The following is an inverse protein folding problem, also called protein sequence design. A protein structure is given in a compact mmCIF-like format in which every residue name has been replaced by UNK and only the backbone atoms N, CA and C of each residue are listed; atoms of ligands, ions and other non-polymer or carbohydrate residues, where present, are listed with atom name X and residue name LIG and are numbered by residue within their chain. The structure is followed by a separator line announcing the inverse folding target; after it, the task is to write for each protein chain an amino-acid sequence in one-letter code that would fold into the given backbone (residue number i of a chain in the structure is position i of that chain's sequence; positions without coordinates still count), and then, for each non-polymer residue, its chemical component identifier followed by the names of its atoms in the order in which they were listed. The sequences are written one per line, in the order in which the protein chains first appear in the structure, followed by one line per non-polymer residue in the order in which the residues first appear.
data_IF_999485090235
#
_entry.id   IF_999485090235
#
_cell.length_a   1.000
_cell.length_b   1.000
_cell.length_c   1.000
_cell.angle_alpha   90.00
_cell.angle_beta   90.00
_cell.angle_gamma   90.00
#
_symmetry.space_group_name_H-M   'P 1'
#
loop_
_entity.id
_entity.type
_entity.pdbx_description
1 polymer ?
#
# COMPACT_ATOMS: atom_id res chain seq x y z
N UNK A 1 -12.47 58.73 -0.32
CA UNK A 1 -11.63 57.43 -0.99
C UNK A 1 -12.07 56.30 -0.18
N UNK A 2 -11.87 55.30 -0.88
CA UNK A 2 -11.62 53.79 -0.32
C UNK A 2 -10.68 53.40 0.72
N UNK A 3 -11.80 52.43 1.52
CA UNK A 3 -11.25 51.21 1.70
C UNK A 3 -11.49 50.64 3.11
N UNK A 4 -11.78 49.10 2.61
CA UNK A 4 -12.62 47.94 3.50
C UNK A 4 -11.53 46.88 4.32
N UNK A 5 -11.67 46.43 5.26
CA UNK A 5 -11.55 45.87 6.48
C UNK A 5 -10.53 44.49 6.53
N UNK A 6 -9.68 44.46 7.48
CA UNK A 6 -8.61 43.33 7.37
C UNK A 6 -9.61 42.00 8.11
N UNK A 7 -10.25 41.02 7.91
CA UNK A 7 -10.39 39.93 8.62
C UNK A 7 -9.55 39.13 9.18
N UNK A 8 -9.95 38.46 10.34
CA UNK A 8 -9.07 37.10 11.12
C UNK A 8 -9.56 36.21 10.50
N UNK A 9 -8.76 35.19 9.83
CA UNK A 9 -9.23 33.77 9.48
C UNK A 9 -9.02 32.86 10.78
N UNK A 10 -9.73 32.02 11.79
CA UNK A 10 -9.37 31.42 12.35
C UNK A 10 -9.23 30.13 11.72
N UNK A 11 -8.48 29.33 11.59
CA UNK A 11 -8.77 27.70 11.36
C UNK A 11 -9.39 27.26 12.24
N UNK A 12 -10.51 26.68 11.93
CA UNK A 12 -11.44 25.61 11.98
C UNK A 12 -11.58 24.65 11.10
N UNK A 13 -10.60 23.50 11.63
CA UNK A 13 -10.70 22.41 10.83
C UNK A 13 -12.26 21.28 10.64
N UNK A 14 -12.52 21.21 9.57
CA UNK A 14 -13.90 20.36 9.48
C UNK A 14 -13.91 19.63 10.03
N UNK A 15 -15.11 19.66 11.36
CA UNK A 15 -16.19 18.79 11.59
C UNK A 15 -16.96 17.70 10.34
N UNK A 16 -16.50 16.39 10.70
CA UNK A 16 -17.91 15.82 9.70
C UNK A 16 -18.65 14.96 10.53
N UNK A 17 -19.61 15.70 10.55
CA UNK A 17 -21.05 14.91 11.56
C UNK A 17 -21.41 13.91 10.75
N UNK A 18 -21.99 12.98 11.77
CA UNK A 18 -22.68 11.62 11.01
C UNK A 18 -23.76 11.57 10.34
N UNK A 19 -24.20 12.64 9.78
CA UNK A 19 -25.54 12.18 8.55
C UNK A 19 -24.92 13.15 7.25
N UNK A 20 -24.83 11.97 6.61
CA UNK A 20 -24.35 12.73 5.58
C UNK A 20 -25.57 13.67 4.10
N UNK A 21 -25.84 14.98 4.41
CA UNK A 21 -26.37 15.62 3.47
C UNK A 21 -25.52 16.99 3.28
N UNK A 22 -24.69 17.34 2.00
CA UNK A 22 -24.38 18.29 1.57
C UNK A 22 -25.60 19.36 1.37
N UNK A 23 -25.93 20.21 1.53
CA UNK A 23 -27.14 21.31 0.57
C UNK A 23 -25.90 22.13 -0.27
N UNK A 24 -25.62 22.34 -1.54
CA UNK A 24 -25.46 23.03 -2.40
C UNK A 24 -26.36 24.17 -3.14
N UNK A 25 -26.16 25.29 -2.62
CA UNK A 25 -26.72 26.43 -3.10
C UNK A 25 -25.59 27.55 -3.90
N UNK A 26 -25.64 27.51 -5.07
CA UNK A 26 -25.16 27.92 -6.00
C UNK A 26 -23.95 29.22 -5.72
N UNK A 27 -22.93 29.29 -6.39
CA UNK A 27 -22.34 29.93 -7.89
C UNK A 27 -22.25 31.51 -7.60
N UNK A 28 -21.21 31.94 -8.48
CA UNK A 28 -19.47 31.71 -9.83
C UNK A 28 -18.45 32.34 -9.24
N UNK A 29 -17.62 32.18 -10.25
CA UNK A 29 -15.94 32.79 -10.26
C UNK A 29 -14.96 32.61 -9.16
N UNK A 30 -13.82 31.80 -9.36
CA UNK A 30 -13.16 31.56 -11.03
C UNK A 30 -11.77 30.98 -10.46
N UNK A 31 -10.75 30.03 -11.12
CA UNK A 31 -10.27 28.90 -10.68
C UNK A 31 -8.83 29.16 -9.79
N UNK A 32 -8.29 27.91 -8.91
CA UNK A 32 -7.39 27.98 -8.81
C UNK A 32 -7.12 26.07 -8.13
N UNK A 33 -6.18 25.56 -9.14
CA UNK A 33 -5.48 24.21 -9.14
C UNK A 33 -5.33 24.10 -7.76
N UNK A 34 -5.18 22.46 -7.71
CA UNK A 34 -4.31 21.44 -6.84
C UNK A 34 -4.58 21.29 -5.46
N UNK A 35 -5.27 19.78 -5.58
CA UNK A 35 -5.17 18.53 -4.75
C UNK A 35 -5.40 17.57 -5.41
N UNK A 36 -4.28 16.95 -5.95
CA UNK A 36 -4.49 15.55 -6.50
C UNK A 36 -5.74 14.53 -5.94
N UNK A 37 -6.44 14.35 -7.00
CA UNK A 37 -7.37 13.32 -7.12
C UNK A 37 -6.43 11.67 -6.68
N UNK A 38 -6.62 11.25 -5.86
CA UNK A 38 -6.02 9.69 -6.24
C UNK A 38 -6.79 9.09 -6.68
N UNK A 39 -7.51 8.52 -8.12
CA UNK A 39 -8.34 8.01 -8.70
C UNK A 39 -8.41 6.91 -7.72
N UNK A 40 -9.85 6.31 -7.19
CA UNK A 40 -10.24 5.53 -7.29
C UNK A 40 -10.31 4.63 -8.27
N UNK A 41 -9.54 3.94 -9.05
CA UNK A 41 -9.86 3.19 -9.70
C UNK A 41 -10.51 1.76 -9.07
N UNK A 42 -12.05 2.34 -9.79
CA UNK A 42 -13.18 0.72 -10.09
C UNK A 42 -12.46 0.04 -11.02
N UNK A 43 -11.61 -1.06 -10.98
CA UNK A 43 -10.47 -1.84 -12.10
C UNK A 43 -11.42 -2.91 -11.21
N UNK A 44 -12.13 -3.76 -12.30
CA UNK A 44 -12.06 -5.09 -12.71
C UNK A 44 -10.42 -5.65 -13.43
N UNK A 45 -10.50 -6.20 -12.50
CA UNK A 45 -9.33 -8.01 -13.19
C UNK A 45 -8.03 -7.37 -12.77
N UNK A 46 -7.08 -6.63 -12.26
CA UNK A 46 -6.17 -6.37 -12.13
C UNK A 46 -5.37 -7.47 -11.16
N UNK A 47 -4.80 -9.16 -11.31
CA UNK A 47 -3.88 -10.03 -10.60
C UNK A 47 -3.44 -9.16 -9.28
N UNK A 48 -3.73 -8.66 -8.67
CA UNK A 48 -2.90 -8.38 -7.24
C UNK A 48 -2.02 -9.44 -6.51
N UNK A 49 -0.50 -8.76 -6.74
CA UNK A 49 0.54 -10.03 -6.05
C UNK A 49 -0.08 -9.62 -4.78
N UNK A 50 -0.43 -11.78 -4.20
CA UNK A 50 -0.60 -11.59 -2.72
C UNK A 50 0.73 -12.52 -2.11
N UNK A 51 0.72 -12.47 -1.01
CA UNK A 51 1.56 -12.93 0.00
C UNK A 51 2.51 -13.99 -0.63
N UNK A 52 1.62 -14.88 -1.20
CA UNK A 52 1.71 -16.57 -1.30
C UNK A 52 2.80 -16.57 -2.55
N UNK A 53 2.37 -15.78 -3.37
CA UNK A 53 3.25 -15.35 -4.56
C UNK A 53 4.61 -14.64 -4.47
N UNK A 54 5.02 -14.23 -3.15
CA UNK A 54 6.49 -13.77 -2.65
C UNK A 54 7.36 -14.39 -2.79
N UNK A 55 8.63 -14.70 -3.56
CA UNK A 55 10.13 -15.50 -3.47
C UNK A 55 10.73 -14.93 -2.67
N UNK A 56 10.22 -15.36 -0.96
CA UNK A 56 11.45 -14.23 0.07
C UNK A 56 11.74 -15.63 0.81
N UNK A 57 11.96 -16.34 0.06
CA UNK A 57 12.49 -17.77 0.60
C UNK A 57 14.51 -17.52 0.81
N UNK A 58 15.07 -17.26 2.07
CA UNK A 58 16.60 -16.98 2.01
C UNK A 58 16.98 -17.89 2.93
N UNK A 59 16.60 -18.76 4.09
CA UNK A 59 17.35 -19.41 4.81
C UNK A 59 18.00 -20.50 4.07
N UNK A 60 17.98 -21.31 2.79
CA UNK A 60 18.75 -21.83 2.41
C UNK A 60 20.19 -21.59 2.01
N UNK A 61 20.19 -20.10 1.70
CA UNK A 61 21.16 -19.67 1.11
C UNK A 61 22.00 -19.10 2.49
N UNK A 62 21.58 -18.54 3.58
CA UNK A 62 21.87 -18.12 4.66
C UNK A 62 22.67 -19.41 5.23
N UNK A 63 22.34 -20.92 5.43
CA UNK A 63 22.61 -21.93 5.83
C UNK A 63 23.93 -22.40 5.03
N UNK A 64 23.89 -22.02 3.58
CA UNK A 64 24.61 -22.43 3.06
C UNK A 64 26.00 -21.58 2.68
N UNK A 65 25.76 -20.16 2.94
CA UNK A 65 27.08 -19.07 3.65
C UNK A 65 27.74 -19.92 5.14
N UNK A 66 27.21 -20.07 5.67
CA UNK A 66 26.88 -20.54 7.02
C UNK A 66 27.91 -21.60 6.87
N UNK A 67 27.86 -22.69 6.21
CA UNK A 67 28.35 -23.59 6.49
C UNK A 67 30.00 -23.38 5.40
N UNK A 68 29.59 -22.43 4.45
CA UNK A 68 31.07 -22.25 3.67
C UNK A 68 31.73 -21.48 4.93
N UNK A 69 31.35 -20.75 5.55
CA UNK A 69 32.37 -19.93 6.26
C UNK A 69 32.74 -20.95 7.69
N UNK A 70 32.22 -22.01 8.46
CA UNK A 70 32.61 -23.53 8.88
C UNK A 70 33.55 -23.83 8.50
N UNK A 71 33.06 -24.30 7.14
CA UNK A 71 34.14 -24.99 6.56
C UNK A 71 35.89 -24.72 6.46
N UNK A 72 36.83 -25.44 7.46
CA UNK A 72 37.87 -25.19 7.13
C UNK A 72 38.99 -25.74 6.34
N UNK A 73 39.28 -25.11 5.01
CA UNK A 73 39.76 -26.14 3.59
C UNK A 73 41.47 -26.42 3.97
N UNK A 74 41.57 -27.49 3.81
CA UNK A 74 42.99 -27.90 3.86
C UNK A 74 44.38 -27.55 2.92
N UNK A 75 43.95 -26.80 2.39
CA UNK A 75 44.66 -26.63 0.95
C UNK A 75 44.42 -24.89 0.14
N UNK A 76 45.30 -24.30 0.07
CA UNK A 76 45.23 -22.86 -0.19
C UNK A 76 44.31 -22.77 -1.72
N UNK A 77 44.60 -23.53 -2.62
CA UNK A 77 44.00 -23.54 -3.84
C UNK A 77 42.56 -23.74 -3.48
N UNK A 78 42.27 -24.78 -2.53
CA UNK A 78 40.69 -25.14 -2.25
C UNK A 78 40.29 -23.75 -1.77
N UNK A 79 40.89 -23.16 -0.27
CA UNK A 79 40.77 -21.87 -0.03
C UNK A 79 40.17 -20.84 -0.97
N UNK A 80 40.74 -20.83 -1.89
CA UNK A 80 40.58 -19.43 -2.58
C UNK A 80 39.47 -19.57 -3.65
N UNK A 81 39.08 -20.79 -4.22
CA UNK A 81 37.54 -21.53 -4.97
C UNK A 81 36.61 -21.38 -3.59
N UNK A 82 36.38 -22.01 -2.36
CA UNK A 82 35.32 -22.00 -1.72
C UNK A 82 35.22 -20.74 -1.08
N UNK A 83 36.28 -19.62 -1.11
CA UNK A 83 35.89 -18.09 -0.63
C UNK A 83 35.32 -17.26 -1.83
N UNK A 84 35.74 -17.76 -2.92
CA UNK A 84 35.05 -17.22 -4.20
C UNK A 84 33.69 -17.22 -4.34
N UNK A 85 33.41 -18.64 -4.12
CA UNK A 85 31.95 -19.29 -4.35
C UNK A 85 31.25 -18.71 -2.90
N UNK A 86 31.79 -18.69 -1.68
CA UNK A 86 31.18 -18.06 -0.82
C UNK A 86 30.62 -16.45 -0.89
N UNK A 87 31.43 -15.81 -1.13
CA UNK A 87 31.21 -14.61 -2.18
C UNK A 87 30.04 -14.41 -2.78
N UNK A 88 30.27 -15.38 -3.99
CA UNK A 88 29.31 -15.34 -4.67
C UNK A 88 27.67 -15.99 -3.84
N UNK A 89 27.24 -16.43 -3.19
CA UNK A 89 26.61 -16.79 -2.29
C UNK A 89 25.81 -15.75 -1.29
N UNK A 90 26.84 -14.79 -0.95
CA UNK A 90 26.39 -13.80 -0.26
C UNK A 90 26.27 -12.68 -1.07
N UNK A 91 26.20 -12.40 -2.47
CA UNK A 91 26.33 -11.59 -3.45
C UNK A 91 24.73 -11.86 -4.00
N UNK A 92 24.83 -13.28 -3.84
CA UNK A 92 22.97 -13.96 -4.47
C UNK A 92 21.95 -13.32 -3.44
N UNK A 93 22.38 -13.56 -1.61
CA UNK A 93 21.33 -13.65 -0.69
C UNK A 93 20.87 -11.67 -1.14
N UNK A 94 22.15 -11.07 -1.40
CA UNK A 94 21.85 -9.52 -1.61
C UNK A 94 21.25 -9.22 -2.19
N UNK A 95 21.21 -9.54 -3.42
CA UNK A 95 20.06 -9.89 -4.95
C UNK A 95 18.09 -10.27 -4.11
N UNK A 96 18.85 -11.65 -3.58
CA UNK A 96 17.33 -11.88 -3.07
C UNK A 96 16.77 -11.35 -2.06
N UNK A 97 17.39 -10.38 -1.02
CA UNK A 97 16.73 -9.40 -0.18
C UNK A 97 16.24 -8.13 -0.98
N UNK A 98 17.08 -7.55 -2.49
CA UNK A 98 16.43 -6.43 -2.65
C UNK A 98 14.82 -6.71 -3.62
N UNK A 99 15.44 -7.87 -4.36
CA UNK A 99 14.11 -8.25 -4.61
C UNK A 99 12.42 -8.69 -4.14
N UNK A 100 12.89 -9.06 -3.05
CA UNK A 100 12.08 -9.54 -1.90
C UNK A 100 11.38 -8.02 -1.25
N UNK A 101 12.36 -7.00 -1.04
CA UNK A 101 11.67 -5.51 -1.54
C UNK A 101 11.21 -5.00 -2.28
N UNK A 102 11.59 -5.26 -3.16
CA UNK A 102 10.90 -4.73 -4.28
C UNK A 102 9.50 -5.03 -4.36
N UNK A 103 9.36 -6.85 -4.25
CA UNK A 103 8.15 -7.45 -4.10
C UNK A 103 7.10 -7.24 -3.34
N UNK A 104 7.70 -6.60 -1.75
CA UNK A 104 6.72 -6.64 -0.58
C UNK A 104 6.13 -5.01 -0.82
N UNK A 105 6.80 -4.13 -1.62
CA UNK A 105 6.50 -2.53 -2.00
C UNK A 105 5.10 -3.00 -3.00
N UNK A 106 5.22 -4.09 -3.43
CA UNK A 106 4.18 -4.13 -4.83
C UNK A 106 2.56 -5.06 -3.91
N UNK A 107 2.96 -4.83 -2.90
CA UNK A 107 1.51 -5.57 -1.94
C UNK A 107 0.24 -4.69 -1.86
N UNK A 108 -0.56 -4.59 -2.01
CA UNK A 108 -1.69 -3.87 -1.62
C UNK A 108 -1.79 -3.52 -0.39
N UNK A 109 -2.39 -2.28 0.25
CA UNK A 109 -2.66 -1.66 1.49
C UNK A 109 -1.14 -1.51 2.20
N UNK A 110 0.00 -1.74 2.24
CA UNK A 110 1.05 -1.60 2.90
C UNK A 110 1.63 0.05 2.68
N UNK A 111 1.02 1.01 2.00
CA UNK A 111 0.89 2.45 2.13
C UNK A 111 0.17 3.05 3.44
N UNK A 112 -0.83 2.31 4.03
CA UNK A 112 -1.77 2.83 4.81
C UNK A 112 -1.09 2.11 6.01
N UNK A 113 -1.38 3.22 7.30
CA UNK A 113 -0.94 2.82 8.61
C UNK A 113 -2.51 1.57 9.07
N UNK A 114 -2.17 0.69 10.14
CA UNK A 114 -3.43 0.00 10.86
C UNK A 114 -4.73 0.25 10.99
N UNK A 115 -4.80 1.86 11.62
CA UNK A 115 -5.79 2.55 11.63
C UNK A 115 -7.06 2.88 10.01
N UNK A 116 -5.61 2.96 9.59
CA UNK A 116 -6.66 3.83 8.05
C UNK A 116 -6.94 2.63 7.46
N UNK A 117 -5.89 1.11 7.83
CA UNK A 117 -6.69 -0.30 7.11
C UNK A 117 -7.97 -0.44 7.59
N UNK A 118 -8.36 -0.30 8.95
CA UNK A 118 -9.19 -0.52 9.61
C UNK A 118 -10.47 0.62 9.15
N UNK A 119 -10.21 1.65 9.17
CA UNK A 119 -11.49 2.53 8.89
C UNK A 119 -12.10 1.94 7.60
N UNK A 120 -11.16 2.23 6.36
CA UNK A 120 -10.99 1.56 5.16
C UNK A 120 -12.32 0.21 4.31
N UNK A 121 -11.89 -0.52 5.91
CA UNK A 121 -12.47 -1.79 5.78
C UNK A 121 -13.60 -1.47 6.29
N UNK A 122 -14.01 -1.27 7.35
CA UNK A 122 -15.33 -0.67 7.99
C UNK A 122 -15.79 -0.06 6.81
N UNK A 123 -15.67 0.96 6.18
CA UNK A 123 -16.32 1.86 5.22
C UNK A 123 -16.77 0.87 3.63
N UNK A 124 -15.95 -0.14 3.57
CA UNK A 124 -16.27 -1.00 2.26
C UNK A 124 -17.26 -1.94 2.89
N UNK A 125 -17.42 -2.72 4.31
CA UNK A 125 -18.70 -2.98 4.65
C UNK A 125 -19.92 -2.51 5.13
N UNK A 126 -19.93 -1.08 5.31
CA UNK A 126 -20.82 -0.06 5.25
C UNK A 126 -21.60 -0.31 3.79
N UNK A 127 -20.44 0.22 2.63
CA UNK A 127 -21.56 0.36 1.23
C UNK A 127 -21.89 -1.15 0.87
N UNK A 128 -21.06 -2.01 1.20
CA UNK A 128 -21.81 -3.44 0.68
C UNK A 128 -22.78 -3.77 1.53
N UNK A 129 -22.98 -3.38 2.68
CA UNK A 129 -24.49 -3.45 3.40
C UNK A 129 -25.24 -2.74 2.57
N UNK A 130 -25.21 -1.30 2.29
CA UNK A 130 -25.86 -0.41 1.77
C UNK A 130 -26.35 -1.07 0.06
N UNK A 131 -25.11 -1.51 -1.01
CA UNK A 131 -25.26 -2.13 -1.85
C UNK A 131 -26.96 -3.14 -2.23
N UNK A 132 -26.41 -4.15 -0.86
CA UNK A 132 -27.30 -5.24 -1.17
C UNK A 132 -28.86 -4.40 -0.57
N UNK A 133 -28.87 -3.91 0.46
CA UNK A 133 -30.19 -3.20 0.81
C UNK A 133 -30.79 -3.13 -0.35
N UNK A 134 -30.13 -1.90 -1.01
CA UNK A 134 -30.91 -1.32 -2.18
C UNK A 134 -30.94 -2.57 -3.05
N UNK A 135 -30.02 -3.64 -3.85
CA UNK A 135 -30.61 -4.50 -4.53
C UNK A 135 -31.45 -5.06 -4.24
N UNK A 136 -31.51 -5.30 -2.87
CA UNK A 136 -32.80 -6.40 -2.04
C UNK A 136 -34.13 -5.39 -2.56
N UNK A 137 -34.56 -4.28 -2.20
CA UNK A 137 -35.85 -2.84 -2.36
C UNK A 137 -35.71 -3.00 -3.38
N UNK A 138 -35.10 -2.98 -5.37
CA UNK A 138 -35.40 -3.43 -6.27
C UNK A 138 -35.98 -5.11 -6.59
N UNK A 139 -35.34 -5.78 -6.07
CA UNK A 139 -35.71 -7.32 -6.17
C UNK A 139 -37.26 -6.99 -5.86
N UNK A 140 -37.43 -6.92 -4.63
CA UNK A 140 -38.55 -6.91 -3.94
C UNK A 140 -40.01 -5.83 -4.65
N UNK A 141 -39.10 -4.92 -5.51
CA UNK A 141 -40.71 -3.92 -5.91
C UNK A 141 -40.49 -4.63 -7.51
N UNK A 142 -40.20 -5.55 -8.00
CA UNK A 142 -40.54 -6.43 -9.04
C UNK A 142 -42.07 -6.92 -9.21
N UNK A 143 -43.40 -6.54 -8.59
CA UNK A 143 -44.59 -7.18 -8.62
C UNK A 143 -45.68 -5.70 -8.84
#
# INVERSE_FOLDING_TARGET
MDLSPINQIEDRKPILTADGLAQTSNSPFEPTTVSQETQTSNGIGGSHLTVEQLDIEILPIIYDIVRCIEKDPLENSVKLRESQDCNHKIFELQKRLESAREQIKQLPGIDYNKEEQLQRLELLRNQLKLKQQLIRKYRNKEF
#
